data_IF_899834993807
#
_entry.id   IF_899834993807
#
_cell.length_a   1.000
_cell.length_b   1.000
_cell.length_c   1.000
_cell.angle_alpha   90.00
_cell.angle_beta   90.00
_cell.angle_gamma   90.00
#
_symmetry.space_group_name_H-M   'P 1'
#
loop_
_entity.id
_entity.type
_entity.pdbx_description
1 polymer ?
#
# COMPACT_ATOMS: atom_id res chain seq x y z
N UNK A 1 -3.34 -8.32 3.67
CA UNK A 1 -3.66 -6.80 3.33
C UNK A 1 -4.65 -6.62 4.76
N UNK A 2 -5.98 -7.53 5.20
CA UNK A 2 -6.61 -7.20 6.22
C UNK A 2 -7.95 -5.54 5.76
N UNK A 3 -7.25 -5.49 4.66
CA UNK A 3 -8.41 -3.95 4.04
C UNK A 3 -9.91 -4.61 3.79
N UNK A 4 -10.67 -3.79 3.86
CA UNK A 4 -12.15 -4.30 3.34
C UNK A 4 -12.68 -2.79 2.78
N UNK A 5 -13.37 -2.99 1.42
CA UNK A 5 -14.27 -1.66 1.15
C UNK A 5 -14.91 -1.47 1.47
N UNK A 6 -15.67 0.21 1.95
CA UNK A 6 -16.48 0.69 2.48
C UNK A 6 -17.35 1.39 1.16
N UNK A 7 -16.69 1.62 0.31
CA UNK A 7 -17.74 2.00 -1.10
C UNK A 7 -16.68 1.26 -2.29
N UNK A 8 -17.57 0.46 -3.23
CA UNK A 8 -17.51 -0.13 -4.34
C UNK A 8 -16.91 1.09 -5.28
N UNK A 9 -16.16 0.64 -6.39
CA UNK A 9 -15.48 1.54 -7.44
C UNK A 9 -16.86 2.16 -7.82
N UNK A 10 -16.59 3.82 -7.91
CA UNK A 10 -17.56 4.80 -8.16
C UNK A 10 -16.39 5.70 -9.36
N UNK A 11 -17.52 6.19 -10.32
CA UNK A 11 -16.89 6.95 -11.12
C UNK A 11 -17.70 8.59 -10.78
N UNK A 12 -16.05 9.04 -11.35
CA UNK A 12 -16.27 11.08 -10.82
C UNK A 12 -15.58 11.26 -12.10
N UNK A 13 -16.72 11.94 -12.40
CA UNK A 13 -16.43 12.83 -13.63
C UNK A 13 -16.32 14.79 -13.31
N UNK A 14 -15.55 15.20 -14.10
CA UNK A 14 -15.20 16.76 -14.08
C UNK A 14 -16.65 17.38 -14.47
N UNK A 15 -16.57 18.40 -13.45
CA UNK A 15 -17.79 19.35 -14.08
C UNK A 15 -18.02 19.86 -12.56
N UNK A 16 -19.20 20.34 -12.51
CA UNK A 16 -19.74 22.09 -11.19
C UNK A 16 -20.53 20.81 -9.93
N UNK A 17 -20.38 19.71 -9.85
CA UNK A 17 -20.41 19.09 -8.68
C UNK A 17 -19.75 18.90 -7.46
N UNK A 18 -19.70 18.66 -6.26
CA UNK A 18 -18.94 19.53 -5.22
C UNK A 18 -17.74 18.68 -5.14
N UNK A 19 -17.41 17.42 -5.52
CA UNK A 19 -16.74 16.55 -5.86
C UNK A 19 -15.66 16.63 -6.80
N UNK A 20 -16.63 17.53 -7.89
CA UNK A 20 -16.00 17.61 -9.24
C UNK A 20 -15.21 18.98 -8.96
N UNK A 21 -15.47 19.87 -8.58
CA UNK A 21 -14.64 21.45 -7.59
C UNK A 21 -13.54 20.82 -7.23
N UNK A 22 -13.66 19.89 -6.01
CA UNK A 22 -12.78 19.40 -5.46
C UNK A 22 -11.46 18.73 -5.95
N UNK A 23 -11.88 17.32 -6.75
CA UNK A 23 -11.12 17.65 -7.78
C UNK A 23 -10.54 18.16 -8.18
N UNK A 24 -11.16 18.94 -9.00
CA UNK A 24 -10.14 20.31 -9.61
C UNK A 24 -9.76 20.92 -8.51
N UNK A 25 -9.42 21.38 -7.45
CA UNK A 25 -8.84 22.22 -7.22
C UNK A 25 -7.69 21.26 -6.05
N UNK A 26 -7.66 20.22 -6.56
CA UNK A 26 -6.42 18.93 -5.98
C UNK A 26 -5.77 18.66 -7.47
N UNK A 27 -6.24 18.15 -8.44
CA UNK A 27 -5.83 17.58 -9.86
C UNK A 27 -4.99 19.04 -10.88
N UNK A 28 -5.85 20.17 -10.64
CA UNK A 28 -5.95 21.03 -11.71
C UNK A 28 -7.08 20.68 -12.80
N UNK A 29 -7.22 21.95 -14.00
CA UNK A 29 -8.14 21.38 -14.88
C UNK A 29 -8.09 20.04 -15.71
N UNK A 30 -9.30 19.46 -16.18
CA UNK A 30 -8.58 18.55 -17.82
C UNK A 30 -8.26 17.10 -17.22
N UNK A 31 -8.49 16.94 -16.07
CA UNK A 31 -8.33 15.38 -15.33
C UNK A 31 -9.78 14.42 -15.58
N UNK A 32 -10.75 15.01 -16.43
CA UNK A 32 -11.87 13.91 -17.27
C UNK A 32 -12.35 13.10 -16.20
N UNK A 33 -12.05 12.11 -16.01
CA UNK A 33 -12.94 11.15 -15.09
C UNK A 33 -11.74 10.13 -14.56
N UNK A 34 -12.13 9.47 -13.02
CA UNK A 34 -11.23 8.32 -12.99
C UNK A 34 -12.49 7.44 -12.53
N UNK A 35 -11.85 6.52 -11.63
CA UNK A 35 -13.16 4.88 -11.06
C UNK A 35 -11.76 5.71 -9.53
N UNK A 36 -12.69 5.54 -8.37
CA UNK A 36 -12.02 5.44 -6.99
C UNK A 36 -13.40 4.73 -6.32
N UNK A 37 -12.35 3.82 -5.45
CA UNK A 37 -12.65 2.31 -4.06
C UNK A 37 -11.77 2.82 -3.16
N UNK A 38 -12.83 2.93 -2.25
CA UNK A 38 -12.80 3.67 -0.47
C UNK A 38 -12.50 2.09 0.04
N UNK A 39 -11.10 2.34 0.50
CA UNK A 39 -10.89 0.85 1.82
C UNK A 39 -10.81 1.38 3.15
N UNK A 40 -10.81 0.96 3.92
CA UNK A 40 -10.47 0.69 5.67
C UNK A 40 -10.03 -0.33 5.92
N UNK A 41 -8.90 -0.39 6.98
CA UNK A 41 -8.00 -1.45 7.65
C UNK A 41 -8.98 -1.63 9.04
N UNK A 42 -8.31 -2.42 9.53
CA UNK A 42 -9.00 -3.01 11.28
C UNK A 42 -8.49 -1.73 11.80
N UNK A 43 -7.47 -1.28 11.96
CA UNK A 43 -6.29 -0.23 12.62
C UNK A 43 -7.47 1.58 12.23
N UNK A 44 -8.02 1.21 11.48
CA UNK A 44 -8.76 2.79 11.27
C UNK A 44 -8.11 3.66 9.89
N UNK A 45 -7.45 2.82 9.26
CA UNK A 45 -6.24 3.75 8.45
C UNK A 45 -7.15 3.92 6.99
N UNK A 46 -7.75 4.59 6.04
CA UNK A 46 -8.09 4.93 5.21
C UNK A 46 -7.43 4.63 4.15
N UNK A 47 -8.26 3.58 2.71
CA UNK A 47 -6.98 3.47 1.58
C UNK A 47 -7.85 3.70 0.80
N UNK A 48 -7.37 4.69 -0.70
CA UNK A 48 -8.22 5.18 -1.52
C UNK A 48 -7.38 4.87 -2.60
N UNK A 49 -8.07 4.08 -3.77
CA UNK A 49 -7.07 3.52 -4.72
C UNK A 49 -8.39 4.18 -6.09
N UNK A 50 -7.01 4.95 -7.05
CA UNK A 50 -7.52 5.53 -7.88
C UNK A 50 -7.40 5.27 -9.22
N UNK A 51 -8.14 5.03 -10.00
CA UNK A 51 -7.98 4.34 -11.65
C UNK A 51 -8.26 5.74 -13.03
N UNK A 52 -7.31 6.29 -13.17
CA UNK A 52 -7.24 7.40 -14.42
C UNK A 52 -7.59 6.55 -15.63
N UNK A 53 -8.27 7.66 -16.39
CA UNK A 53 -7.70 6.87 -17.96
C UNK A 53 -7.22 6.82 -18.42
N UNK A 54 -6.39 7.62 -18.44
CA UNK A 54 -4.79 7.64 -19.01
C UNK A 54 -3.68 7.12 -18.12
N UNK A 55 -3.75 6.23 -16.81
CA UNK A 55 -2.45 6.33 -16.19
C UNK A 55 -0.97 4.90 -16.77
N UNK A 56 -0.57 5.45 -16.50
CA UNK A 56 0.54 4.55 -17.08
C UNK A 56 1.19 4.12 -15.79
N UNK A 57 2.05 3.02 -16.20
CA UNK A 57 2.85 2.15 -15.00
C UNK A 57 4.41 2.97 -15.33
N UNK A 58 5.01 3.41 -13.91
CA UNK A 58 6.32 3.90 -14.34
C UNK A 58 7.35 2.58 -14.85
N UNK A 59 8.45 3.36 -15.62
CA UNK A 59 9.57 1.92 -16.13
C UNK A 59 10.10 1.78 -14.56
N UNK A 60 10.27 2.27 -13.51
CA UNK A 60 11.15 1.68 -12.15
C UNK A 60 10.19 2.59 -10.70
N UNK A 61 9.47 1.24 -10.37
CA UNK A 61 8.21 1.97 -9.47
C UNK A 61 8.71 2.13 -7.86
N UNK A 62 10.46 2.37 -7.82
CA UNK A 62 11.10 2.52 -6.98
C UNK A 62 11.85 2.85 -6.39
N UNK A 63 11.45 4.14 -7.01
CA UNK A 63 12.85 5.08 -6.47
C UNK A 63 13.29 5.59 -4.94
N UNK A 64 13.31 4.77 -4.11
CA UNK A 64 14.05 5.34 -3.19
C UNK A 64 14.61 6.49 -2.70
N UNK A 65 15.38 6.89 -3.43
CA UNK A 65 16.52 7.58 -3.62
C UNK A 65 15.72 9.43 -3.75
N UNK A 66 14.36 9.25 -4.29
CA UNK A 66 13.47 10.27 -4.17
C UNK A 66 12.50 10.39 -3.44
N UNK A 67 12.80 11.85 -2.85
CA UNK A 67 11.44 12.06 -1.80
C UNK A 67 10.09 12.07 -2.06
N UNK A 68 9.56 11.74 -1.14
CA UNK A 68 8.05 11.17 -1.50
C UNK A 68 7.99 9.53 -0.32
N UNK A 69 6.48 9.33 -0.72
CA UNK A 69 6.41 8.06 -0.19
C UNK A 69 6.50 7.18 -1.28
N UNK A 70 7.38 5.96 -0.77
CA UNK A 70 7.94 5.25 -1.74
C UNK A 70 7.87 3.47 -1.18
N UNK A 71 7.38 3.37 -0.41
CA UNK A 71 6.96 1.76 0.27
C UNK A 71 5.68 2.11 1.37
N UNK A 72 4.71 1.46 2.00
CA UNK A 72 4.38 1.50 3.59
C UNK A 72 4.65 0.20 3.86
N UNK A 73 3.87 -0.11 5.05
CA UNK A 73 4.00 -1.63 6.05
C UNK A 73 2.95 -2.12 6.31
N UNK A 74 2.62 -3.22 6.27
CA UNK A 74 1.55 -4.15 6.83
C UNK A 74 1.79 -5.35 7.97
N UNK A 75 0.98 -5.02 8.83
CA UNK A 75 1.28 -6.16 9.85
C UNK A 75 0.08 -7.71 9.69
N UNK A 76 1.16 -8.92 9.19
CA UNK A 76 0.46 -10.03 9.14
C UNK A 76 1.48 -11.68 10.02
N UNK A 77 1.10 -11.62 11.01
CA UNK A 77 1.46 -12.60 11.35
C UNK A 77 1.95 -13.96 10.59
N UNK A 78 0.95 -14.09 9.37
CA UNK A 78 1.25 -14.99 8.48
C UNK A 78 1.75 -14.73 7.15
N UNK A 79 3.05 -14.11 7.29
CA UNK A 79 3.93 -13.48 6.31
C UNK A 79 3.95 -13.89 5.11
N UNK A 80 4.25 -15.54 5.47
CA UNK A 80 4.70 -16.42 4.02
C UNK A 80 3.18 -16.72 3.57
N UNK A 81 2.04 -16.34 3.99
CA UNK A 81 0.87 -16.85 3.39
C UNK A 81 0.00 -15.84 2.52
N UNK A 82 0.22 -14.80 3.20
CA UNK A 82 -0.17 -12.95 3.13
C UNK A 82 1.12 -12.96 1.24
N UNK A 83 1.87 -13.18 1.62
CA UNK A 83 3.32 -13.05 0.36
C UNK A 83 2.61 -13.90 -0.86
N UNK A 84 2.58 -15.48 -0.70
CA UNK A 84 1.71 -15.96 -1.29
C UNK A 84 0.55 -15.48 -1.95
N UNK A 85 -0.80 -14.74 -1.30
CA UNK A 85 -1.42 -14.67 -1.51
C UNK A 85 -1.30 -13.56 -2.77
N UNK A 86 -0.19 -12.44 -2.33
CA UNK A 86 -0.09 -11.03 -3.19
C UNK A 86 0.16 -11.81 -4.58
N UNK A 87 1.55 -12.70 -4.33
CA UNK A 87 1.54 -13.08 -5.77
C UNK A 87 0.63 -13.87 -6.73
N UNK A 88 -0.35 -14.63 -5.85
CA UNK A 88 -1.46 -15.24 -6.63
C UNK A 88 -2.53 -14.11 -7.25
N UNK A 89 -2.52 -12.91 -6.76
CA UNK A 89 -3.00 -11.73 -7.16
C UNK A 89 -2.17 -11.37 -8.55
N UNK A 90 -1.05 -11.66 -8.66
CA UNK A 90 -0.39 -10.66 -9.66
C UNK A 90 1.37 -10.25 -9.38
N UNK A 91 0.83 -9.56 -7.78
CA UNK A 91 2.60 -8.99 -7.20
C UNK A 91 3.57 -9.40 -7.66
N UNK A 92 4.51 -9.35 -6.88
CA UNK A 92 5.57 -10.10 -6.49
C UNK A 92 6.74 -10.11 -5.64
N UNK A 93 7.43 -10.96 -5.21
CA UNK A 93 7.92 -11.04 -4.46
C UNK A 93 9.53 -10.32 -4.58
N UNK A 94 9.98 -9.06 -3.77
CA UNK A 94 11.11 -8.67 -3.76
C UNK A 94 12.18 -8.96 -3.53
N UNK A 95 11.61 -9.68 -2.19
CA UNK A 95 12.84 -10.78 -1.13
C UNK A 95 12.63 -12.21 -2.13
N UNK A 96 13.59 -13.07 -1.82
CA UNK A 96 13.40 -14.74 -2.23
C UNK A 96 12.61 -15.18 -0.96
N UNK A 97 13.08 -14.78 0.04
CA UNK A 97 12.40 -14.87 1.68
C UNK A 97 12.35 -14.17 2.87
N UNK A 98 11.52 -14.48 3.44
CA UNK A 98 11.94 -13.58 4.95
C UNK A 98 13.38 -13.75 5.12
N UNK A 99 13.08 -12.85 6.25
CA UNK A 99 14.12 -11.91 6.64
C UNK A 99 14.11 -11.46 8.54
N UNK A 100 14.81 -12.53 9.43
CA UNK A 100 14.39 -12.16 10.41
C UNK A 100 15.60 -10.86 11.11
N UNK A 101 14.58 -10.07 12.17
CA UNK A 101 15.50 -8.83 12.90
C UNK A 101 16.42 -9.10 14.11
N UNK A 102 16.02 -10.19 14.56
CA UNK A 102 16.69 -10.74 15.73
C UNK A 102 16.56 -12.63 15.56
N UNK A 103 17.47 -12.46 15.22
CA UNK A 103 17.81 -14.39 14.95
C UNK A 103 18.30 -15.08 16.40
N UNK A 104 17.48 -16.06 16.63
CA UNK A 104 17.93 -16.61 17.97
C UNK A 104 17.60 -16.04 19.26
N UNK A 105 16.47 -14.50 19.30
CA UNK A 105 16.05 -13.67 20.53
C UNK A 105 14.89 -13.90 20.43
N UNK A 106 13.94 -13.25 19.01
CA UNK A 106 12.51 -12.91 18.72
C UNK A 106 12.43 -13.85 17.35
N UNK A 107 11.21 -13.64 17.44
CA UNK A 107 10.34 -14.31 16.01
C UNK A 107 10.23 -13.50 15.19
N UNK A 108 10.35 -11.84 15.38
CA UNK A 108 10.26 -10.57 14.73
C UNK A 108 10.95 -11.00 13.30
N UNK A 109 10.00 -10.96 11.75
CA UNK A 109 10.57 -11.60 10.63
C UNK A 109 9.75 -10.64 9.69
N UNK A 110 10.20 -10.25 8.45
CA UNK A 110 9.64 -9.41 7.14
C UNK A 110 10.01 -9.78 5.94
N UNK A 111 9.21 -9.19 5.09
CA UNK A 111 9.41 -9.38 3.68
C UNK A 111 9.01 -8.09 2.97
N UNK A 112 9.80 -8.21 1.83
CA UNK A 112 9.32 -6.83 1.21
C UNK A 112 8.38 -7.44 -0.63
N UNK A 113 7.77 -6.93 -0.56
CA UNK A 113 6.68 -7.42 -1.70
C UNK A 113 6.81 -6.26 -2.64
N UNK A 114 5.89 -6.36 -4.03
CA UNK A 114 5.09 -5.75 -5.03
C UNK A 114 3.63 -5.79 -5.04
N UNK A 115 2.74 -5.12 -4.99
CA UNK A 115 1.22 -5.35 -4.49
C UNK A 115 1.20 -5.67 -6.54
N UNK A 116 0.23 -6.12 -7.09
CA UNK A 116 -0.53 -5.98 -8.31
C UNK A 116 -0.50 -4.20 -8.91
N UNK A 117 -0.85 -3.80 -8.07
CA UNK A 117 -0.54 -2.45 -8.87
C UNK A 117 0.76 -1.67 -9.06
N UNK A 118 1.51 -2.31 -8.47
CA UNK A 118 2.97 -2.08 -8.44
C UNK A 118 3.86 -1.14 -6.68
N UNK A 119 2.60 -0.72 -6.40
CA UNK A 119 3.40 -0.61 -5.11
C UNK A 119 4.40 -1.33 -4.24
N UNK A 120 5.27 -0.74 -3.41
CA UNK A 120 6.04 -1.47 -2.97
C UNK A 120 5.38 -1.58 -1.39
N UNK A 121 5.17 -2.71 -0.66
CA UNK A 121 5.10 -2.83 0.75
C UNK A 121 6.23 -3.76 1.58
N UNK A 122 6.10 -3.94 2.78
CA UNK A 122 6.34 -4.52 4.20
C UNK A 122 5.65 -5.43 4.06
N UNK A 123 5.71 -6.67 4.71
CA UNK A 123 4.43 -7.26 5.50
C UNK A 123 5.88 -8.05 6.84
N UNK A 124 5.51 -7.36 7.76
CA UNK A 124 5.96 -7.68 9.31
C UNK A 124 5.24 -8.42 10.06
N UNK A 125 5.81 -9.67 11.12
CA UNK A 125 5.13 -10.93 11.69
C UNK A 125 4.34 -10.17 12.76
N UNK A 126 5.08 -8.97 13.28
CA UNK A 126 4.50 -8.54 14.66
C UNK A 126 4.46 -6.96 14.27
N UNK A 127 3.77 -6.04 15.49
CA UNK A 127 3.69 -4.95 15.44
C UNK A 127 4.69 -3.61 15.08
N UNK A 128 4.74 -2.95 14.22
CA UNK A 128 5.89 -2.16 13.87
C UNK A 128 6.28 -1.57 14.95
N UNK A 129 5.51 -0.91 15.83
CA UNK A 129 6.29 -0.66 17.48
C UNK A 129 6.77 -1.20 18.11
N UNK A 130 6.46 -2.83 18.31
CA UNK A 130 7.35 -3.64 19.03
C UNK A 130 8.65 -4.29 18.38
N UNK A 131 8.23 -4.33 17.07
CA UNK A 131 9.98 -4.59 15.79
C UNK A 131 11.10 -3.65 16.50
N UNK A 132 10.71 -2.24 16.53
CA UNK A 132 11.75 -1.32 16.45
C UNK A 132 11.77 -0.86 18.07
N UNK A 133 11.01 -1.65 19.09
CA UNK A 133 10.95 -1.21 20.43
C UNK A 133 11.94 -1.17 21.50
N UNK A 134 12.84 -2.24 20.88
CA UNK A 134 14.56 -1.86 21.82
C UNK A 134 14.91 -0.55 21.55
N UNK A 135 14.97 0.27 21.06
CA UNK A 135 15.51 1.83 20.81
C UNK A 135 14.88 2.62 21.90
N UNK A 136 13.56 2.01 21.94
CA UNK A 136 12.66 3.14 23.18
C UNK A 136 13.19 2.90 24.59
N UNK A 137 14.22 2.21 24.92
CA UNK A 137 14.17 2.29 26.42
C UNK A 137 15.76 2.42 26.88
N UNK A 138 16.74 3.21 25.43
CA UNK A 138 17.85 3.83 25.50
C UNK A 138 18.03 5.15 26.87
#
# INVERSE_FOLDING_TARGET
MGWYLIMEPTLIEEGDSAIGEMCTDVFGAGWGKFRIAHLSTGDRIGVELFQFKNQTNPENNFEYWKTGVFHFCVQDPNVEELAERIVAAGGKKRMEKPRYYYPGEKPYRMIYMEDPFGNILEIYSHSYELIYSAGAYQ
#
